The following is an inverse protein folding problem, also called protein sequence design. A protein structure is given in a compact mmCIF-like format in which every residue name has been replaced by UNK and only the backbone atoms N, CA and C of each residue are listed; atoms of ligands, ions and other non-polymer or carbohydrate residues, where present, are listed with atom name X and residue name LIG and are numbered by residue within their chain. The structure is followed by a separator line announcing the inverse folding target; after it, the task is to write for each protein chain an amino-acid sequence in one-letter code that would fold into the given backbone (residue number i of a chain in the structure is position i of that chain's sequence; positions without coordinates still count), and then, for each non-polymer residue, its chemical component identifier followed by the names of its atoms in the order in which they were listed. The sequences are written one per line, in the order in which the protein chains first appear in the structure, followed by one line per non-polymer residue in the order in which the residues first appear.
data_IF_358976455755
#
_entry.id   IF_358976455755
#
_cell.length_a   1.000
_cell.length_b   1.000
_cell.length_c   1.000
_cell.angle_alpha   90.00
_cell.angle_beta   90.00
_cell.angle_gamma   90.00
#
_symmetry.space_group_name_H-M   'P 1'
#
loop_
_entity.id
_entity.type
_entity.pdbx_description
1 polymer ?
#
# COMPACT_ATOMS: atom_id res chain seq x y z
N UNK A 1 12.85 -1.25 11.38
CA UNK A 1 12.35 -0.13 10.95
C UNK A 1 13.72 0.38 10.42
N UNK A 2 13.85 1.68 9.73
CA UNK A 2 14.97 2.45 9.02
C UNK A 2 15.06 2.95 10.16
N UNK A 3 16.82 3.19 9.87
CA UNK A 3 17.32 3.93 11.03
C UNK A 3 17.38 5.53 10.06
N UNK A 4 17.13 6.45 10.59
CA UNK A 4 17.42 8.04 10.22
C UNK A 4 18.99 8.29 10.40
N UNK A 5 19.49 8.74 9.63
CA UNK A 5 20.60 9.52 9.90
C UNK A 5 20.63 10.86 10.15
N UNK A 6 21.44 11.76 11.04
CA UNK A 6 21.08 12.73 11.86
C UNK A 6 21.77 14.07 10.91
N UNK A 7 22.26 13.83 9.43
CA UNK A 7 22.67 14.74 8.41
C UNK A 7 21.51 14.10 7.30
N UNK A 8 20.54 13.21 7.26
CA UNK A 8 19.21 13.67 6.33
C UNK A 8 19.05 14.17 5.54
N UNK A 9 18.82 14.79 4.60
CA UNK A 9 18.20 15.30 3.68
C UNK A 9 16.61 15.15 3.51
N UNK A 10 15.91 16.28 2.54
CA UNK A 10 14.75 15.91 2.03
C UNK A 10 14.56 14.87 1.06
N UNK A 11 14.12 13.91 0.97
CA UNK A 11 14.01 13.21 -0.12
C UNK A 11 14.99 11.35 0.27
N UNK A 12 15.86 11.73 1.29
CA UNK A 12 16.51 10.62 1.21
C UNK A 12 15.85 9.77 2.26
N UNK A 13 14.37 10.18 2.93
CA UNK A 13 13.85 8.92 3.79
C UNK A 13 12.13 8.33 3.11
N UNK A 14 12.78 8.38 1.83
CA UNK A 14 11.40 8.19 0.90
C UNK A 14 10.62 9.05 0.12
N UNK A 15 10.66 8.87 -0.66
CA UNK A 15 9.50 9.55 -1.79
C UNK A 15 8.79 8.18 -2.42
N UNK A 16 7.38 8.74 -1.92
CA UNK A 16 6.42 7.73 -2.54
C UNK A 16 5.23 7.66 -3.64
N UNK A 17 4.71 7.21 -4.35
CA UNK A 17 3.70 7.47 -5.32
C UNK A 17 2.66 6.71 -5.12
N UNK A 18 1.40 7.66 -4.67
CA UNK A 18 0.61 6.95 -4.36
C UNK A 18 -0.57 7.03 -5.53
N UNK A 19 -1.46 6.28 -5.95
CA UNK A 19 -1.97 6.24 -7.08
C UNK A 19 -3.63 5.45 -7.26
N UNK A 20 -4.82 6.34 -7.23
CA UNK A 20 -6.10 5.82 -6.27
C UNK A 20 -7.32 6.57 -7.02
N UNK A 21 -7.73 6.40 -6.31
CA UNK A 21 -9.37 7.18 -6.26
C UNK A 21 -10.35 6.85 -7.91
N UNK A 22 -11.57 7.62 -7.11
CA UNK A 22 -12.45 7.60 -8.41
C UNK A 22 -13.36 8.61 -8.23
N UNK A 23 -14.29 8.61 -9.12
CA UNK A 23 -16.00 9.82 -8.58
C UNK A 23 -16.45 9.49 -7.09
N UNK A 24 -16.66 8.41 -6.76
CA UNK A 24 -17.12 7.57 -5.37
C UNK A 24 -16.33 7.58 -4.50
N UNK A 25 -14.55 6.83 -4.76
CA UNK A 25 -13.81 6.46 -3.86
C UNK A 25 -12.95 7.58 -3.47
N UNK A 26 -12.60 9.06 -3.38
CA UNK A 26 -12.35 10.32 -3.70
C UNK A 26 -11.31 10.00 -1.82
N UNK A 27 -11.84 9.32 -0.84
CA UNK A 27 -10.92 9.55 0.57
C UNK A 27 -9.83 8.42 0.05
N UNK A 28 -10.15 6.33 -0.54
CA UNK A 28 -9.15 6.05 -0.32
C UNK A 28 -7.42 6.21 -0.58
N UNK A 29 -7.00 7.66 -1.52
CA UNK A 29 -5.81 7.69 -2.24
C UNK A 29 -5.27 8.59 -0.91
N UNK A 30 -6.00 9.22 -0.25
CA UNK A 30 -5.69 10.20 0.99
C UNK A 30 -5.38 9.53 2.05
N UNK A 31 -6.10 8.70 2.70
CA UNK A 31 -6.07 7.43 3.54
C UNK A 31 -4.30 6.61 3.37
N UNK A 32 -4.26 6.49 2.01
CA UNK A 32 -3.11 5.85 1.65
C UNK A 32 -1.82 6.74 1.80
N UNK A 33 -1.87 7.81 1.36
CA UNK A 33 -0.95 8.80 1.80
C UNK A 33 -0.43 9.75 2.76
N UNK A 34 -1.45 9.99 3.55
CA UNK A 34 -1.63 10.37 4.70
C UNK A 34 -1.09 9.01 5.81
N UNK A 35 -1.02 7.47 5.71
CA UNK A 35 -0.30 6.98 6.33
C UNK A 35 0.91 6.96 5.77
N UNK A 36 1.29 6.89 4.37
CA UNK A 36 2.70 6.53 4.23
C UNK A 36 3.55 7.69 4.74
N UNK A 37 2.99 9.16 5.32
CA UNK A 37 3.48 10.38 5.89
C UNK A 37 3.79 10.08 6.84
N UNK A 38 2.92 9.06 7.43
CA UNK A 38 2.64 9.22 8.91
C UNK A 38 3.84 7.69 9.48
N UNK A 39 4.56 7.10 8.23
CA UNK A 39 5.27 6.26 8.51
C UNK A 39 6.49 6.42 8.60
N UNK A 40 6.64 8.18 8.40
CA UNK A 40 8.22 8.57 8.29
C UNK A 40 8.43 9.21 6.89
N UNK A 41 8.00 8.89 6.08
CA UNK A 41 8.26 9.42 4.46
C UNK A 41 8.31 10.87 4.76
N UNK A 42 10.07 11.12 2.71
CA UNK A 42 9.51 12.81 3.48
C UNK A 42 8.92 13.32 2.03
N UNK A 43 8.38 12.94 1.40
CA UNK A 43 7.41 12.92 0.33
C UNK A 43 6.56 12.44 -0.34
N UNK A 44 5.24 12.47 -0.34
CA UNK A 44 4.12 11.91 -1.17
C UNK A 44 3.51 12.16 -1.94
N UNK A 45 3.79 11.98 -2.90
CA UNK A 45 2.78 12.28 -4.65
C UNK A 45 1.84 11.69 -4.57
N UNK A 46 0.52 12.05 -4.59
CA UNK A 46 -0.64 11.83 -4.68
C UNK A 46 -1.35 11.50 -6.27
N UNK A 47 -1.40 10.93 -6.64
CA UNK A 47 -2.28 10.82 -7.73
C UNK A 47 -3.56 10.46 -8.16
N UNK A 48 -4.48 11.61 -8.10
CA UNK A 48 -5.93 11.29 -8.46
C UNK A 48 -6.75 11.51 -9.59
N UNK A 49 -7.80 10.92 -9.89
CA UNK A 49 -9.13 11.58 -10.81
C UNK A 49 -9.14 13.28 -10.88
N UNK A 50 -8.71 13.99 -12.02
CA UNK A 50 -8.69 15.37 -12.01
C UNK A 50 -9.78 15.88 -10.74
N UNK A 51 -11.28 15.68 -10.82
CA UNK A 51 -12.35 15.27 -10.12
C UNK A 51 -11.81 16.07 -8.77
N UNK A 52 -10.89 15.02 -8.22
CA UNK A 52 -10.86 14.50 -6.36
C UNK A 52 -9.41 15.46 -6.51
N UNK A 53 -8.79 16.47 -6.81
CA UNK A 53 -7.87 17.14 -7.00
C UNK A 53 -8.35 18.47 -5.98
N UNK A 54 -9.02 18.86 -6.15
CA UNK A 54 -9.41 20.21 -5.08
C UNK A 54 -9.41 19.46 -3.28
N UNK A 55 -11.14 18.49 -3.28
CA UNK A 55 -10.49 17.89 -2.34
C UNK A 55 -9.69 17.41 -1.92
N UNK A 56 -8.82 16.74 -2.32
CA UNK A 56 -7.48 16.39 -1.62
C UNK A 56 -6.67 17.16 -1.44
N UNK A 57 -6.47 18.02 -2.06
CA UNK A 57 -5.82 19.61 -1.28
C UNK A 57 -5.88 19.78 -0.74
N UNK A 58 -7.45 20.09 -0.12
CA UNK A 58 -8.54 20.88 1.08
C UNK A 58 -7.69 19.83 2.14
N UNK A 59 -7.93 19.03 2.35
CA UNK A 59 -7.44 17.50 3.24
C UNK A 59 -6.12 18.10 3.94
N UNK A 60 -4.86 17.62 3.03
CA UNK A 60 -3.86 18.20 3.70
C UNK A 60 -2.53 19.13 2.86
N UNK A 61 -1.89 19.69 3.52
CA UNK A 61 -0.81 20.86 2.47
C UNK A 61 0.04 20.41 2.63
N UNK A 62 0.56 18.88 3.10
CA UNK A 62 1.36 18.44 2.82
C UNK A 62 1.65 17.02 1.85
N UNK A 63 0.43 16.84 1.21
CA UNK A 63 0.48 16.24 0.09
C UNK A 63 0.64 17.04 -1.29
N UNK A 64 1.38 15.80 -1.83
CA UNK A 64 1.85 16.70 -3.14
C UNK A 64 0.78 15.60 -4.49
N UNK A 65 -0.42 16.70 -5.20
CA UNK A 65 -1.36 16.42 -5.63
C UNK A 65 -0.70 16.34 -7.23
N UNK A 66 -1.06 15.06 -7.89
CA UNK A 66 -0.62 15.26 -9.41
C UNK A 66 -2.39 14.79 -9.59
N UNK A 67 -2.56 15.59 -10.47
CA UNK A 67 -4.26 15.58 -11.70
C UNK A 67 -3.61 14.04 -12.53
N UNK A 68 -4.60 12.85 -12.28
CA UNK A 68 -5.14 12.15 -13.33
C UNK A 68 -5.64 12.97 -14.53
N UNK A 69 -5.50 12.90 -15.21
CA UNK A 69 -6.30 14.15 -16.81
C UNK A 69 -7.65 13.68 -16.79
N UNK A 70 -7.79 11.74 -16.96
CA UNK A 70 -9.30 11.66 -17.20
C UNK A 70 -9.94 11.32 -15.29
N UNK A 71 -11.01 10.54 -15.08
CA UNK A 71 -11.69 10.11 -14.38
C UNK A 71 -11.24 8.41 -14.49
N UNK A 72 -10.75 8.26 -15.11
CA UNK A 72 -10.49 6.56 -15.38
C UNK A 72 -9.12 6.75 -15.12
N UNK A 73 -8.50 5.62 -14.73
CA UNK A 73 -6.80 5.56 -15.72
C UNK A 73 -6.83 4.59 -17.27
N UNK A 74 -6.71 5.74 -17.78
CA UNK A 74 -6.36 5.61 -19.29
C UNK A 74 -4.99 5.44 -19.84
N UNK A 75 -4.40 4.83 -20.65
CA UNK A 75 -3.01 4.79 -21.12
C UNK A 75 -2.87 6.16 -21.45
N UNK A 76 -3.24 7.16 -22.07
CA UNK A 76 -3.19 8.87 -21.91
C UNK A 76 -2.66 9.53 -20.99
N UNK A 77 -3.74 8.81 -19.97
CA UNK A 77 -3.52 9.28 -18.06
C UNK A 77 -1.56 8.71 -17.72
N UNK A 78 -1.68 7.79 -17.93
CA UNK A 78 -0.65 6.93 -17.41
C UNK A 78 0.60 7.86 -18.38
N UNK A 79 0.96 7.49 -19.32
CA UNK A 79 2.05 8.54 -20.03
C UNK A 79 2.29 9.57 -19.32
N UNK A 80 1.03 10.22 -19.29
CA UNK A 80 1.45 12.03 -18.98
C UNK A 80 1.84 11.73 -17.53
N UNK A 81 1.41 11.10 -16.65
CA UNK A 81 1.46 10.74 -14.77
C UNK A 81 3.39 10.40 -15.11
N UNK A 82 3.65 9.38 -16.03
CA UNK A 82 4.77 8.64 -15.56
C UNK A 82 5.57 10.22 -16.63
N UNK A 83 6.09 10.84 -17.10
CA UNK A 83 6.70 12.02 -17.40
C UNK A 83 6.90 12.85 -16.73
N UNK A 84 5.67 13.22 -15.96
CA UNK A 84 5.64 13.99 -14.54
C UNK A 84 6.63 13.66 -13.28
N UNK A 85 6.58 12.38 -13.15
CA UNK A 85 7.29 11.93 -11.74
C UNK A 85 8.29 11.77 -12.00
N UNK A 86 9.37 12.33 -10.12
CA UNK A 86 10.29 12.35 -9.83
C UNK A 86 11.00 11.05 -10.67
N UNK A 87 12.78 11.61 -11.03
CA UNK A 87 13.26 10.55 -11.13
C UNK A 87 14.13 9.96 -9.59
N UNK A 88 14.27 10.20 -9.14
CA UNK A 88 14.21 9.55 -7.43
C UNK A 88 13.09 8.96 -6.68
N UNK A 89 12.23 8.25 -7.45
CA UNK A 89 10.97 8.08 -6.96
C UNK A 89 10.99 6.37 -6.31
N UNK A 90 11.07 6.01 -4.76
CA UNK A 90 11.41 4.95 -4.23
C UNK A 90 10.58 3.88 -4.42
N UNK A 91 8.83 4.16 -4.03
CA UNK A 91 7.85 3.62 -4.43
C UNK A 91 6.62 3.73 -4.73
N UNK A 92 5.61 2.97 -4.86
CA UNK A 92 4.29 3.24 -5.05
C UNK A 92 3.45 2.79 -4.47
N UNK A 93 2.18 2.79 -4.09
CA UNK A 93 1.00 2.11 -4.20
C UNK A 93 0.22 2.70 -4.99
N UNK A 94 -0.92 1.36 -5.70
CA UNK A 94 -1.40 1.37 -6.44
C UNK A 94 -2.83 0.76 -6.45
N UNK A 95 -3.89 1.42 -6.43
CA UNK A 95 -5.18 0.40 -6.77
C UNK A 95 -6.54 0.87 -5.79
N UNK A 96 -6.02 1.61 -4.67
CA UNK A 96 -7.30 1.99 -3.76
C UNK A 96 -8.22 2.82 -4.22
N UNK A 97 -9.20 2.15 -4.68
CA UNK A 97 -10.40 2.97 -4.95
C UNK A 97 -10.34 3.65 -6.53
N UNK A 98 -8.99 2.70 -7.03
CA UNK A 98 -8.91 3.64 -8.53
C UNK A 98 -10.25 2.82 -9.54
N UNK A 99 -10.24 3.83 -10.46
CA UNK A 99 -11.36 3.72 -11.94
C UNK A 99 -10.00 3.46 -12.59
N UNK A 100 -10.10 1.77 -13.29
CA UNK A 100 -9.75 1.68 -14.48
C UNK A 100 -10.43 1.20 -15.77
N UNK A 101 -9.91 2.06 -16.95
CA UNK A 101 -10.49 2.19 -17.91
C UNK A 101 -10.46 0.70 -18.80
N UNK A 102 -9.01 0.29 -19.00
CA UNK A 102 -8.53 -0.51 -19.79
C UNK A 102 -7.43 -1.07 -19.06
N UNK A 103 -7.56 -2.37 -18.97
CA UNK A 103 -6.46 -3.16 -18.00
C UNK A 103 -5.01 -2.75 -18.75
N UNK A 104 -5.06 -2.69 -19.72
CA UNK A 104 -3.31 -2.62 -20.55
C UNK A 104 -3.09 -0.96 -19.73
N UNK A 105 -4.00 -0.04 -19.57
CA UNK A 105 -3.10 1.22 -19.12
C UNK A 105 -2.59 1.01 -18.04
N UNK A 106 -3.06 -0.01 -16.62
CA UNK A 106 -2.74 -0.32 -15.02
C UNK A 106 -1.33 -1.31 -16.00
N UNK A 107 -0.96 -2.13 -16.43
CA UNK A 107 -0.07 -2.90 -16.87
C UNK A 107 1.07 -2.76 -17.40
N UNK A 108 0.81 -1.14 -18.32
CA UNK A 108 1.76 0.28 -18.45
C UNK A 108 2.09 0.88 -17.40
N UNK A 109 1.46 1.19 -16.91
CA UNK A 109 1.84 1.94 -15.67
C UNK A 109 2.55 1.02 -14.77
N UNK A 110 2.44 0.39 -13.82
CA UNK A 110 3.19 -0.85 -13.45
C UNK A 110 4.31 -1.32 -13.91
N UNK A 111 4.62 -1.82 -15.07
CA UNK A 111 5.56 -2.10 -16.27
C UNK A 111 6.60 -0.79 -16.07
N UNK A 112 6.16 0.60 -16.26
CA UNK A 112 6.76 1.85 -16.45
C UNK A 112 7.43 1.95 -14.97
N UNK A 113 6.87 1.99 -14.17
CA UNK A 113 7.21 2.57 -12.22
C UNK A 113 8.98 0.89 -11.95
N UNK A 114 8.35 -0.53 -12.36
CA UNK A 114 9.25 -1.20 -12.45
C UNK A 114 10.48 -1.37 -13.00
N UNK A 115 10.44 -0.16 -14.39
CA UNK A 115 11.75 -0.53 -15.35
C UNK A 115 11.94 0.83 -14.85
N UNK A 116 11.79 1.39 -13.92
CA UNK A 116 12.62 2.63 -13.01
C UNK A 116 13.15 2.25 -11.32
N UNK A 117 13.09 0.36 -11.76
CA UNK A 117 13.10 0.25 -9.71
C UNK A 117 12.28 0.43 -8.93
N UNK A 118 11.62 1.46 -8.64
CA UNK A 118 10.34 1.53 -8.40
C UNK A 118 9.91 -0.03 -7.67
N UNK A 119 9.72 0.13 -6.15
CA UNK A 119 9.39 -0.79 -5.20
C UNK A 119 7.75 -0.87 -5.55
N UNK A 120 7.08 -1.63 -5.55
CA UNK A 120 4.89 -1.50 -5.47
C UNK A 120 4.67 -1.99 -4.82
N UNK A 121 3.29 -1.99 -3.84
CA UNK A 121 2.49 -2.15 -3.26
C UNK A 121 1.16 -2.11 -4.21
N UNK A 122 0.33 -3.51 -4.28
CA UNK A 122 -0.78 -3.63 -5.28
C UNK A 122 -2.06 -3.93 -4.16
N UNK A 123 -3.17 -2.99 -4.82
CA UNK A 123 -4.16 -3.29 -3.60
C UNK A 123 -5.24 -2.90 -4.48
N UNK A 124 -6.47 -3.57 -4.05
CA UNK A 124 -7.88 -3.34 -4.35
C UNK A 124 -7.82 -3.63 -6.23
N UNK A 125 -8.34 -2.72 -6.85
CA UNK A 125 -8.98 -2.45 -8.03
C UNK A 125 -7.25 -3.00 -9.40
N UNK A 126 -6.15 -2.40 -8.49
CA UNK A 126 -4.84 -3.26 -9.19
C UNK A 126 -4.93 -4.69 -9.38
N UNK A 127 -5.22 -5.53 -8.41
CA UNK A 127 -5.38 -7.15 -8.60
C UNK A 127 -6.17 -7.44 -9.00
N UNK A 128 -5.45 -7.62 -10.78
CA UNK A 128 -6.23 -8.42 -11.99
C UNK A 128 -5.19 -9.72 -11.72
N UNK A 129 -5.99 -10.69 -12.58
CA UNK A 129 -4.81 -11.79 -13.16
C UNK A 129 -4.00 -11.35 -14.25
N UNK A 130 -4.10 -10.46 -14.91
CA UNK A 130 -3.28 -10.23 -15.93
C UNK A 130 -1.54 -9.44 -15.70
N UNK A 131 -1.94 -8.89 -14.52
CA UNK A 131 -0.85 -8.12 -13.84
C UNK A 131 0.32 -8.95 -13.61
N UNK A 132 -0.06 -10.70 -13.13
CA UNK A 132 1.18 -11.36 -12.20
C UNK A 132 2.00 -12.11 -13.49
N UNK A 133 2.19 -11.64 -14.45
CA UNK A 133 3.16 -12.09 -15.27
C UNK A 133 4.54 -10.96 -15.72
N UNK A 134 3.82 -9.86 -15.17
CA UNK A 134 4.76 -8.51 -14.74
C UNK A 134 5.33 -8.56 -13.61
N UNK A 135 4.78 -8.90 -12.72
CA UNK A 135 5.06 -8.90 -11.58
C UNK A 135 6.65 -10.06 -11.34
N UNK A 136 6.80 -11.15 -12.11
CA UNK A 136 7.31 -12.19 -11.27
C UNK A 136 8.48 -11.81 -11.15
N UNK A 137 9.36 -12.09 -10.10
CA UNK A 137 10.02 -12.18 -9.56
C UNK A 137 10.73 -10.25 -9.25
N UNK A 138 9.86 -9.45 -8.92
CA UNK A 138 9.41 -8.14 -9.02
C UNK A 138 9.63 -7.77 -7.43
N UNK A 139 10.05 -6.54 -7.01
CA UNK A 139 10.43 -6.03 -5.73
C UNK A 139 8.26 -5.43 -5.31
N UNK A 140 7.77 -6.58 -5.06
CA UNK A 140 6.56 -6.29 -5.13
C UNK A 140 5.80 -6.48 -3.90
N UNK A 141 4.84 -6.17 -3.71
CA UNK A 141 3.88 -6.92 -2.31
C UNK A 141 2.51 -6.57 -3.02
N UNK A 142 1.61 -7.37 -2.86
CA UNK A 142 0.34 -7.74 -3.18
C UNK A 142 -0.44 -7.78 -1.62
N UNK A 143 -1.52 -6.85 -1.57
CA UNK A 143 -2.18 -6.77 -0.64
C UNK A 143 -3.81 -7.31 -0.55
N UNK A 144 -3.65 -8.75 -1.15
CA UNK A 144 -5.18 -8.83 -1.01
C UNK A 144 -5.81 -9.36 0.23
N UNK A 145 -7.31 -8.89 0.38
CA UNK A 145 -8.47 -9.76 1.12
C UNK A 145 -8.69 -10.95 0.36
N UNK A 146 -9.74 -12.27 1.20
CA UNK A 146 -9.70 -13.84 0.15
C UNK A 146 -10.33 -13.62 -1.17
N UNK A 147 -11.50 -12.41 -1.23
CA UNK A 147 -12.55 -12.28 -2.18
C UNK A 147 -11.05 -11.26 -3.28
N UNK A 148 -10.39 -10.97 -3.15
CA UNK A 148 -9.14 -10.26 -4.12
C UNK A 148 -8.19 -11.62 -4.14
N UNK A 149 -7.48 -12.15 -3.28
CA UNK A 149 -6.87 -13.18 -3.79
C UNK A 149 -7.31 -14.39 -4.64
N UNK A 150 -8.85 -14.66 -4.18
CA UNK A 150 -9.21 -15.60 -5.53
C UNK A 150 -9.48 -14.65 -6.66
N UNK A 151 -10.08 -13.49 -6.97
CA UNK A 151 -9.75 -13.23 -8.20
C UNK A 151 -8.34 -13.21 -8.97
N UNK A 152 -7.45 -12.82 -7.85
CA UNK A 152 -5.87 -12.71 -8.54
C UNK A 152 -5.45 -13.94 -9.14
N UNK A 153 -5.56 -15.16 -8.38
CA UNK A 153 -4.58 -16.52 -8.17
C UNK A 153 -5.58 -17.52 -9.05
N UNK A 154 -7.20 -17.24 -8.48
CA UNK A 154 -8.14 -18.56 -8.76
C UNK A 154 -8.24 -19.27 -7.87
N UNK A 155 -7.31 -19.41 -6.44
CA UNK A 155 -7.50 -19.98 -5.20
C UNK A 155 -8.34 -19.27 -4.55
N UNK A 156 -9.00 -19.86 -3.86
CA UNK A 156 -10.04 -19.97 -2.74
C UNK A 156 -9.71 -20.44 -1.21
N UNK A 157 -9.37 -19.06 -0.49
CA UNK A 157 -8.24 -19.43 1.16
C UNK A 157 -9.65 -19.84 1.41
N UNK A 158 -9.22 -20.84 1.75
CA UNK A 158 -9.85 -21.89 3.04
C UNK A 158 -10.42 -21.35 4.62
N UNK A 159 -11.11 -21.57 4.97
CA UNK A 159 -11.26 -21.08 6.91
C UNK A 159 -10.09 -21.65 7.59
N UNK A 160 -8.99 -22.52 7.58
CA UNK A 160 -8.15 -23.35 8.15
C UNK A 160 -7.08 -22.39 7.76
N UNK A 161 -6.39 -21.84 9.04
CA UNK A 161 -4.92 -21.18 8.71
C UNK A 161 -3.98 -21.76 8.33
N UNK A 162 -4.00 -23.23 8.30
CA UNK A 162 -2.76 -23.95 7.70
C UNK A 162 -2.66 -23.94 6.45
N UNK A 163 -4.25 -24.29 5.89
CA UNK A 163 -4.69 -24.22 4.60
C UNK A 163 -4.14 -23.16 3.95
N UNK A 164 -4.34 -21.74 4.37
CA UNK A 164 -4.28 -20.60 3.89
C UNK A 164 -2.66 -20.21 3.79
N UNK A 165 -2.21 -20.47 4.90
CA UNK A 165 -0.46 -20.47 4.94
C UNK A 165 0.15 -20.66 3.83
N UNK A 166 -0.33 -22.13 3.45
CA UNK A 166 0.18 -23.15 2.53
C UNK A 166 -0.32 -22.22 1.49
N UNK A 167 -1.44 -22.29 1.04
CA UNK A 167 -1.64 -21.60 -0.17
C UNK A 167 -1.35 -20.04 -0.59
N UNK A 168 -0.90 -18.91 0.43
CA UNK A 168 -0.20 -18.24 0.09
C UNK A 168 1.61 -18.02 0.13
N UNK A 169 2.18 -19.23 0.80
CA UNK A 169 3.26 -19.16 0.26
C UNK A 169 3.39 -20.16 -1.48
N UNK A 170 2.84 -20.92 -1.55
CA UNK A 170 2.68 -21.52 -3.04
C UNK A 170 2.28 -20.24 -4.26
N UNK A 171 1.92 -19.59 -3.81
CA UNK A 171 1.40 -18.64 -4.76
C UNK A 171 2.37 -16.91 -4.99
N UNK A 172 2.99 -16.86 -3.42
CA UNK A 172 4.15 -15.97 -3.61
C UNK A 172 5.26 -16.97 -4.08
N UNK A 173 5.69 -18.14 -3.69
CA UNK A 173 7.16 -18.64 -4.10
C UNK A 173 6.64 -19.21 -6.24
N UNK A 174 5.53 -19.20 -6.60
CA UNK A 174 4.71 -19.32 -7.82
C UNK A 174 5.79 -18.07 -8.66
N UNK A 175 4.96 -16.97 -8.04
CA UNK A 175 4.75 -15.83 -8.82
C UNK A 175 6.84 -14.95 -8.20
N UNK A 176 7.18 -15.11 -7.36
CA UNK A 176 8.39 -14.88 -6.96
C UNK A 176 7.98 -13.54 -6.32
N UNK A 177 7.01 -12.94 -5.59
CA UNK A 177 6.34 -11.94 -5.04
C UNK A 177 6.40 -11.97 -3.48
N UNK A 178 6.02 -10.88 -2.68
CA UNK A 178 5.85 -11.34 -1.48
C UNK A 178 4.08 -11.12 -1.44
N UNK A 179 2.77 -11.77 -0.54
CA UNK A 179 2.20 -11.52 -0.57
C UNK A 179 1.37 -11.42 0.89
N UNK A 180 0.97 -10.04 1.19
CA UNK A 180 0.16 -10.25 2.17
C UNK A 180 -1.26 -10.05 2.25
N UNK A 181 -1.93 -11.86 2.69
CA UNK A 181 -3.32 -12.05 2.94
C UNK A 181 -3.94 -11.15 3.81
N UNK A 182 -4.46 -10.04 3.75
CA UNK A 182 -5.47 -9.71 5.03
C UNK A 182 -6.78 -10.29 5.46
N UNK A 183 -6.61 -10.57 6.47
CA UNK A 183 -7.82 -11.30 7.95
C UNK A 183 -7.50 -10.87 9.10
N UNK A 184 -8.61 -11.69 9.92
CA UNK A 184 -8.04 -11.77 11.94
C UNK A 184 -6.47 -11.71 11.83
N UNK A 185 -6.23 -12.55 11.36
CA UNK A 185 -4.88 -12.79 10.97
C UNK A 185 -3.92 -12.52 9.78
N UNK A 186 -3.19 -11.69 9.49
CA UNK A 186 -2.60 -11.48 8.20
C UNK A 186 -1.30 -12.45 8.11
N UNK A 187 -1.43 -13.06 6.36
CA UNK A 187 -0.60 -14.18 6.84
C UNK A 187 0.31 -13.44 5.56
N UNK A 188 1.61 -13.18 5.98
CA UNK A 188 2.86 -12.63 4.61
C UNK A 188 3.93 -13.78 4.64
N UNK A 189 3.84 -13.59 3.66
CA UNK A 189 5.17 -14.48 3.01
C UNK A 189 5.76 -14.55 1.51
N UNK A 190 6.89 -14.81 1.26
CA UNK A 190 7.57 -14.47 -0.03
C UNK A 190 8.05 -15.77 -0.85
N UNK A 191 7.38 -16.84 0.07
CA UNK A 191 7.44 -18.41 -0.67
C UNK A 191 8.36 -19.05 0.27
N UNK A 192 9.09 -18.30 1.11
CA UNK A 192 10.81 -19.06 1.83
C UNK A 192 10.40 -18.84 3.12
N UNK A 193 9.55 -17.52 3.46
CA UNK A 193 9.49 -17.24 4.93
C UNK A 193 8.09 -16.99 5.28
N UNK A 194 7.55 -17.28 6.10
CA UNK A 194 6.50 -16.58 6.64
C UNK A 194 6.01 -15.52 7.93
N UNK A 195 5.22 -14.69 8.10
CA UNK A 195 4.85 -14.24 9.41
C UNK A 195 3.63 -14.74 9.18
N UNK A 196 3.15 -14.55 10.76
CA UNK A 196 1.57 -14.28 10.89
C UNK A 196 1.59 -13.12 12.06
N UNK A 197 0.58 -12.24 11.60
CA UNK A 197 0.30 -11.35 12.22
C UNK A 197 -1.06 -11.07 12.56
N UNK A 198 -1.15 -11.14 14.06
CA UNK A 198 -2.35 -11.50 14.94
C UNK A 198 -3.14 -9.91 14.83
N UNK A 199 -4.11 -9.18 14.84
CA UNK A 199 -4.72 -8.24 14.86
C UNK A 199 -5.51 -8.49 16.60
N UNK A 200 -6.22 -9.32 16.40
CA UNK A 200 -7.23 -9.13 17.47
C UNK A 200 -7.93 -8.16 17.90
N UNK A 201 -7.81 -7.57 16.79
CA UNK A 201 -8.49 -5.62 16.89
C UNK A 201 -10.08 -5.64 15.78
N UNK A 202 -11.25 -6.32 16.32
CA UNK A 202 -12.75 -6.12 15.25
C UNK A 202 -13.27 -5.08 15.40
N UNK A 203 -12.56 -3.62 16.32
CA UNK A 203 -12.74 -2.56 15.67
C UNK A 203 -11.85 -1.94 13.95
N UNK A 204 -10.70 -3.05 13.36
CA UNK A 204 -10.62 -2.57 12.65
C UNK A 204 -11.28 -3.38 11.39
N UNK A 205 -12.45 -3.38 11.46
CA UNK A 205 -13.14 -3.66 10.42
C UNK A 205 -13.90 -2.66 9.88
N UNK A 206 -13.49 -1.74 9.83
CA UNK A 206 -14.13 -0.22 8.81
C UNK A 206 -13.57 0.13 8.00
N UNK A 207 -14.14 0.73 6.80
CA UNK A 207 -13.67 1.03 5.74
C UNK A 207 -12.10 1.57 5.90
N UNK A 208 -11.67 1.68 5.16
CA UNK A 208 -10.07 2.35 4.48
C UNK A 208 -8.94 1.43 5.73
N UNK A 209 -9.27 0.89 6.29
CA UNK A 209 -8.38 0.23 6.79
C UNK A 209 -7.06 -0.38 6.19
N UNK A 210 -7.64 -1.01 5.34
CA UNK A 210 -6.97 -1.55 4.14
C UNK A 210 -6.02 -0.71 3.17
N UNK A 211 -6.21 0.85 2.74
CA UNK A 211 -5.80 1.76 2.60
C UNK A 211 -4.56 2.56 3.44
N UNK A 212 -5.06 2.58 4.85
CA UNK A 212 -4.00 2.94 6.07
C UNK A 212 -2.70 2.38 5.49
N UNK A 213 -2.62 0.31 5.57
CA UNK A 213 -2.02 -0.81 5.46
C UNK A 213 -1.38 -0.66 4.02
N UNK A 214 -2.12 -0.60 2.79
CA UNK A 214 -1.16 -0.22 1.71
C UNK A 214 -0.06 1.21 1.64
N UNK A 215 -0.46 2.35 2.18
CA UNK A 215 -0.46 3.30 2.55
C UNK A 215 1.34 2.95 3.33
N UNK A 216 1.25 2.38 4.08
CA UNK A 216 2.05 1.85 5.28
C UNK A 216 2.99 1.30 4.63
N UNK A 217 2.71 -0.06 3.72
CA UNK A 217 3.76 -0.59 2.74
C UNK A 217 4.38 -0.24 1.96
N UNK A 218 3.65 0.90 1.10
CA UNK A 218 4.68 1.86 0.30
C UNK A 218 5.54 2.71 0.58
N UNK A 219 5.03 3.27 2.69
CA UNK A 219 5.75 4.11 3.08
C UNK A 219 6.86 2.89 3.57
N UNK A 220 7.10 2.18 4.51
CA UNK A 220 8.22 1.15 4.45
C UNK A 220 8.96 1.17 3.32
N UNK A 221 8.48 0.58 2.35
CA UNK A 221 9.07 -0.16 0.87
C UNK A 221 10.01 1.39 0.53
N UNK A 222 9.92 2.65 0.74
CA UNK A 222 10.69 3.67 0.10
C UNK A 222 11.88 3.53 0.84
N UNK A 223 12.07 2.75 2.16
CA UNK A 223 13.16 3.12 2.71
C UNK A 223 13.67 1.68 2.88
N UNK A 224 13.01 0.85 2.87
CA UNK A 224 13.61 -0.73 2.87
C UNK A 224 13.42 -1.38 1.46
N UNK A 225 14.62 -2.02 1.22
CA UNK A 225 14.01 -2.77 -0.16
C UNK A 225 14.14 -4.17 0.12
N UNK A 226 13.67 -4.90 1.22
CA UNK A 226 13.34 -6.20 1.65
C UNK A 226 11.49 -6.19 1.92
N UNK A 227 10.78 -6.48 0.65
CA UNK A 227 9.70 -6.62 1.06
C UNK A 227 8.48 -7.36 1.44
N UNK A 228 9.11 -8.06 1.95
CA UNK A 228 8.99 -9.40 3.23
C UNK A 228 8.80 -8.66 4.58
N UNK A 229 9.88 -7.87 4.68
CA UNK A 229 9.66 -7.46 6.22
C UNK A 229 9.04 -5.99 6.00
N UNK A 230 9.20 -5.27 5.28
CA UNK A 230 8.32 -4.01 4.54
C UNK A 230 6.80 -4.40 5.14
N UNK A 231 6.06 -5.35 4.04
CA UNK A 231 5.13 -6.05 4.53
C UNK A 231 4.34 -6.27 5.49
N UNK A 232 5.14 -7.12 6.26
CA UNK A 232 5.27 -7.69 8.02
C UNK A 232 5.27 -6.31 9.06
N UNK A 233 6.04 -5.87 8.67
CA UNK A 233 6.39 -4.81 9.66
C UNK A 233 5.00 -3.72 9.58
N UNK A 234 4.03 -3.21 8.12
CA UNK A 234 3.17 -2.65 7.97
C UNK A 234 1.98 -2.92 8.76
N UNK A 235 2.01 -4.45 8.80
CA UNK A 235 1.12 -5.17 9.12
C UNK A 235 0.84 -5.62 10.80
N UNK A 236 2.26 -5.21 11.57
CA UNK A 236 2.47 -5.10 12.48
C UNK A 236 1.99 -3.82 13.45
N UNK A 237 2.19 -2.29 12.74
CA UNK A 237 2.58 -1.12 12.77
C UNK A 237 0.57 -0.92 12.83
N UNK A 238 -0.18 -1.56 11.90
CA UNK A 238 -1.02 -1.50 11.77
C UNK A 238 -2.35 -1.92 12.41
N UNK A 239 -1.39 -3.03 13.28
CA UNK A 239 -2.62 -3.92 14.22
C UNK A 239 -2.29 -3.66 15.60
N UNK A 240 -0.80 -2.48 15.88
CA UNK A 240 -0.74 -2.13 17.49
C UNK A 240 -1.75 -0.58 17.11
N UNK A 241 -1.87 0.36 16.07
CA UNK A 241 -2.32 0.87 16.26
C UNK A 241 -3.77 1.16 15.94
N UNK A 242 -4.50 0.02 15.34
CA UNK A 242 -5.59 -0.10 15.73
C UNK A 242 -6.17 -0.66 17.21
N UNK A 243 -5.26 -1.81 17.97
CA UNK A 243 -5.20 -2.30 19.30
C UNK A 243 -5.05 -0.75 19.97
N UNK A 244 -4.22 0.36 19.79
CA UNK A 244 -4.33 1.99 20.65
C UNK A 244 -5.60 2.08 20.51
N UNK A 245 -5.83 2.23 19.39
CA UNK A 245 -7.18 3.28 19.18
C UNK A 245 -8.77 2.85 19.94
N UNK A 246 -8.37 1.41 19.83
CA UNK A 246 -9.45 0.31 20.10
C UNK A 246 -9.67 0.29 21.87
N UNK A 247 -8.72 0.56 22.65
CA UNK A 247 -8.16 0.64 23.83
C UNK A 247 -9.10 2.18 24.36
N UNK A 248 -8.26 3.40 23.36
CA UNK A 248 -9.24 4.43 23.26
C UNK A 248 -10.45 4.90 23.10
N UNK A 249 -11.14 4.48 22.02
CA UNK A 249 -12.34 4.92 21.39
C UNK A 249 -13.36 3.21 21.17
N UNK A 250 -13.10 1.95 21.78
CA UNK A 250 -14.27 1.07 21.57
C UNK A 250 -13.79 0.78 20.24
N UNK A 251 -15.55 0.41 19.68
CA UNK A 251 -15.80 0.09 18.33
C UNK A 251 -15.70 1.01 17.20
N UNK A 252 -15.76 2.12 18.00
CA UNK A 252 -16.49 3.84 17.17
C UNK A 252 -15.09 4.16 16.05
N UNK A 253 -14.03 3.37 15.73
CA UNK A 253 -12.96 4.27 15.23
C UNK A 253 -13.06 4.73 13.87
N UNK A 254 -12.11 5.21 13.34
CA UNK A 254 -11.86 5.46 11.88
C UNK A 254 -10.69 5.25 11.23
N UNK A 255 -10.63 5.21 10.06
CA UNK A 255 -9.28 5.08 9.83
C UNK A 255 -8.42 6.24 9.67
N UNK A 256 -8.96 7.63 9.95
CA UNK A 256 -8.24 8.40 10.27
C UNK A 256 -7.88 8.53 11.57
N UNK A 257 -8.46 8.16 12.50
CA UNK A 257 -8.04 7.58 13.85
C UNK A 257 -6.67 6.36 14.05
N UNK A 258 -7.07 5.80 13.32
CA UNK A 258 -5.73 4.80 13.39
C UNK A 258 -4.30 5.49 12.25
N UNK A 259 -4.42 6.35 11.40
CA UNK A 259 -3.42 7.28 10.76
C UNK A 259 -2.66 7.77 11.99
N UNK A 260 -3.76 8.78 12.87
CA UNK A 260 -3.29 9.58 13.90
C UNK A 260 -2.49 8.67 15.04
N UNK A 261 -2.33 7.19 14.99
CA UNK A 261 -1.72 6.60 16.11
C UNK A 261 -0.49 6.02 15.37
N UNK A 262 -0.45 5.80 14.28
CA UNK A 262 0.92 5.78 13.40
C UNK A 262 1.86 6.40 14.19
N UNK A 263 2.19 7.39 14.08
CA UNK A 263 3.45 7.71 14.64
C UNK A 263 3.88 7.34 16.56
N UNK A 264 2.67 7.40 17.26
CA UNK A 264 2.90 6.87 18.78
C UNK A 264 3.31 5.46 18.96
N UNK A 265 2.88 4.24 17.97
CA UNK A 265 3.21 2.98 18.05
C UNK A 265 4.64 2.90 17.11
N UNK A 266 5.04 4.06 16.17
CA UNK A 266 6.23 3.74 15.38
C UNK A 266 7.35 4.26 16.58
N UNK A 267 6.86 5.37 17.25
CA UNK A 267 8.58 6.09 18.06
C UNK A 267 9.25 4.96 18.31
N UNK A 268 8.80 4.10 19.30
CA UNK A 268 9.78 3.17 20.32
C UNK A 268 11.27 2.70 19.26
N UNK A 269 10.65 2.30 18.04
CA UNK A 269 11.39 1.88 17.05
C UNK A 269 12.22 2.51 16.18
N UNK A 270 12.17 3.84 16.85
CA UNK A 270 13.46 5.11 15.73
C UNK A 270 14.31 4.87 16.82
N UNK A 271 15.43 4.95 15.38
CA UNK A 271 16.67 5.20 15.16
C UNK A 271 17.55 6.26 14.40
N UNK A 272 17.92 6.96 15.36
CA UNK A 272 19.03 8.18 15.07
C UNK A 272 20.33 7.57 14.95
N UNK A 273 21.26 7.49 13.39
CA UNK A 273 22.50 7.48 13.27
C UNK A 273 23.10 8.67 12.83
#
# INVERSE_FOLDING_TARGET
MPTRKSTSRKGDNGIVLVVGGSYIYHGAPVLSSLAALRCGTDLVYTCVPKINVTPTRAISPNLIVIPLVDQKLTLGAVKKLVGALPRNLHSATIGMGLAIQEKNSLLHLVKSLLDRDVRLSLDASALIPEILPILAHKNVVVTPHAGEFKRLFGDVPSDSNLERIKLVEENALKHGITILLKGPTDIISDGKITYLCEKNTPAMTVGGTGDVLSGLVAGLLSTNRNTLESAAAASYICGLAGKEVQEKLGLHITSMDLIDSIPSVMKPFDKII
#
